data_IF_823208167719
#
_entry.id   IF_823208167719
#
_cell.length_a   1.000
_cell.length_b   1.000
_cell.length_c   1.000
_cell.angle_alpha   90.00
_cell.angle_beta   90.00
_cell.angle_gamma   90.00
#
_symmetry.space_group_name_H-M   'P 1'
#
loop_
_entity.id
_entity.type
_entity.pdbx_description
1 polymer ?
#
# COMPACT_ATOMS: atom_id res chain seq x y z
N UNK A 1 -11.82 -10.83 -7.34
CA UNK A 1 -10.26 -10.47 -7.25
C UNK A 1 -9.87 -9.98 -6.04
N UNK A 2 -8.86 -10.28 -5.03
CA UNK A 2 -8.47 -12.34 -5.54
C UNK A 2 -10.05 -13.32 -5.78
N UNK A 3 -9.25 -13.91 -6.49
CA UNK A 3 -10.40 -15.40 -6.82
C UNK A 3 -9.93 -16.83 -6.57
N UNK A 4 -10.45 -17.52 -6.08
CA UNK A 4 -10.16 -19.47 -5.49
C UNK A 4 -11.74 -20.05 -6.29
N UNK A 5 -10.81 -21.24 -7.27
CA UNK A 5 -12.07 -21.90 -7.57
C UNK A 5 -11.20 -23.71 -7.69
N UNK A 6 -12.05 -24.07 -6.45
CA UNK A 6 -12.14 -25.51 -6.55
C UNK A 6 -12.92 -26.46 -7.02
N UNK A 7 -12.75 -27.89 -7.00
CA UNK A 7 -13.47 -28.85 -7.04
C UNK A 7 -13.53 -29.00 -8.54
N UNK A 8 -14.83 -30.07 -8.74
CA UNK A 8 -14.73 -30.70 -10.01
C UNK A 8 -15.12 -29.75 -11.21
N UNK A 9 -15.69 -29.94 -12.20
CA UNK A 9 -16.30 -29.34 -12.85
C UNK A 9 -15.59 -28.64 -14.15
N UNK A 10 -16.69 -27.42 -15.23
CA UNK A 10 -16.10 -27.47 -16.33
C UNK A 10 -16.74 -25.48 -16.22
N UNK A 11 -16.17 -24.49 -15.82
CA UNK A 11 -16.15 -22.87 -16.12
C UNK A 11 -16.07 -22.23 -17.18
N UNK A 12 -16.47 -21.19 -17.23
CA UNK A 12 -16.01 -20.24 -17.94
C UNK A 12 -15.95 -18.54 -16.93
N UNK A 13 -15.09 -17.98 -16.91
CA UNK A 13 -15.30 -16.57 -16.28
C UNK A 13 -14.80 -15.85 -16.76
N UNK A 14 -15.26 -14.39 -16.48
CA UNK A 14 -14.20 -13.42 -17.12
C UNK A 14 -13.74 -11.86 -16.10
N UNK A 15 -12.87 -11.26 -16.59
CA UNK A 15 -12.53 -10.26 -15.71
C UNK A 15 -12.10 -9.19 -16.02
N UNK A 16 -12.25 -7.83 -15.93
CA UNK A 16 -11.72 -6.71 -17.01
C UNK A 16 -10.41 -6.31 -15.66
N UNK A 17 -10.38 -7.04 -14.64
CA UNK A 17 -8.89 -6.66 -13.58
C UNK A 17 -8.05 -7.34 -13.82
N UNK A 18 -6.78 -6.66 -14.59
CA UNK A 18 -5.78 -7.88 -14.25
C UNK A 18 -5.30 -8.62 -13.25
N UNK A 19 -5.33 -10.09 -13.44
CA UNK A 19 -4.43 -10.68 -12.40
C UNK A 19 -3.07 -10.75 -12.33
N UNK A 20 -2.48 -10.57 -11.02
CA UNK A 20 -0.80 -10.78 -10.88
C UNK A 20 -0.45 -11.52 -11.25
N UNK A 21 -0.98 -13.18 -10.07
CA UNK A 21 -0.17 -14.37 -10.06
C UNK A 21 -1.64 -15.04 -10.49
N UNK A 22 -1.12 -16.35 -10.76
CA UNK A 22 -2.39 -17.35 -11.36
C UNK A 22 -1.40 -18.80 -10.60
N UNK A 23 -2.03 -19.61 -10.04
CA UNK A 23 -1.43 -20.52 -9.50
C UNK A 23 -2.61 -21.58 -9.83
N UNK A 24 -2.46 -22.75 -10.09
CA UNK A 24 -3.24 -23.66 -10.20
C UNK A 24 -2.66 -25.25 -10.12
N UNK A 25 -3.59 -26.52 -9.92
CA UNK A 25 -2.97 -28.00 -9.81
C UNK A 25 -4.01 -28.54 -9.45
N UNK A 26 -3.73 -29.56 -10.37
CA UNK A 26 -4.91 -30.57 -10.22
C UNK A 26 -5.88 -30.73 -11.40
N UNK A 27 -5.36 -30.06 -12.25
CA UNK A 27 -6.93 -29.14 -13.42
C UNK A 27 -6.53 -30.32 -14.59
N UNK A 28 -7.15 -30.37 -15.67
CA UNK A 28 -7.29 -30.92 -16.99
C UNK A 28 -6.70 -29.78 -17.27
N UNK A 29 -7.42 -28.46 -17.69
CA UNK A 29 -7.09 -27.52 -18.17
C UNK A 29 -7.46 -26.14 -17.08
N UNK A 30 -6.48 -25.07 -17.76
CA UNK A 30 -6.74 -23.88 -17.50
C UNK A 30 -6.20 -22.92 -18.55
N UNK A 31 -7.07 -22.26 -18.89
CA UNK A 31 -6.91 -21.64 -20.24
C UNK A 31 -7.65 -20.22 -20.23
N UNK A 32 -6.91 -19.29 -20.42
CA UNK A 32 -6.81 -17.95 -20.04
C UNK A 32 -6.27 -17.15 -21.68
N UNK A 33 -7.21 -16.48 -22.40
CA UNK A 33 -7.23 -15.82 -23.38
C UNK A 33 -6.21 -16.59 -24.47
N UNK A 34 -6.02 -18.35 -24.55
CA UNK A 34 -6.00 -18.27 -25.44
C UNK A 34 -4.63 -19.75 -24.84
N UNK A 35 -4.07 -19.12 -24.03
CA UNK A 35 -2.78 -19.31 -23.41
C UNK A 35 -3.06 -20.53 -22.09
N UNK A 36 -2.23 -21.54 -22.12
CA UNK A 36 -2.57 -22.62 -21.10
C UNK A 36 -1.51 -22.25 -19.62
N UNK A 37 -2.37 -22.22 -18.68
CA UNK A 37 -2.07 -22.60 -17.24
C UNK A 37 -2.05 -22.92 -16.10
N UNK A 38 -2.57 -24.10 -16.75
CA UNK A 38 -2.96 -25.63 -16.31
C UNK A 38 -1.53 -26.11 -15.26
N UNK A 39 -1.78 -26.61 -14.16
CA UNK A 39 -1.20 -26.99 -13.20
C UNK A 39 0.52 -26.31 -12.96
N UNK A 40 0.40 -24.86 -13.10
CA UNK A 40 1.81 -24.00 -12.80
C UNK A 40 1.09 -22.89 -11.83
N UNK A 41 2.51 -22.23 -11.56
CA UNK A 41 2.39 -20.77 -11.03
C UNK A 41 2.81 -19.89 -11.86
N UNK A 42 2.31 -18.70 -12.38
CA UNK A 42 2.45 -17.84 -12.87
C UNK A 42 2.37 -16.09 -12.75
N UNK A 43 3.67 -15.23 -13.14
CA UNK A 43 3.58 -14.12 -12.71
C UNK A 43 3.58 -12.80 -14.36
N UNK A 44 2.86 -13.60 -15.38
CA UNK A 44 2.93 -13.29 -16.64
C UNK A 44 1.85 -14.01 -17.30
N UNK A 45 0.63 -13.13 -17.37
CA UNK A 45 0.00 -12.66 -18.01
C UNK A 45 -0.39 -12.32 -19.55
N UNK A 46 -1.14 -13.63 -20.25
CA UNK A 46 -1.22 -13.34 -21.87
C UNK A 46 -1.75 -11.38 -21.72
N UNK A 47 -1.78 -10.84 -22.91
CA UNK A 47 -2.65 -9.51 -23.54
C UNK A 47 -4.13 -10.00 -23.29
N UNK A 48 -4.69 -9.01 -22.88
CA UNK A 48 -6.28 -8.81 -22.87
C UNK A 48 -7.02 -8.91 -24.46
N UNK A 49 -8.37 -9.58 -24.12
CA UNK A 49 -8.46 -9.62 -25.23
C UNK A 49 -9.60 -8.53 -25.21
N UNK A 50 -9.99 -6.98 -25.82
CA UNK A 50 -11.05 -6.29 -25.33
C UNK A 50 -11.00 -5.76 -23.94
N UNK A 51 -9.55 -5.56 -23.43
CA UNK A 51 -9.56 -5.41 -22.17
C UNK A 51 -10.07 -6.53 -21.05
N UNK A 52 -10.34 -7.61 -21.50
CA UNK A 52 -10.84 -8.69 -20.68
C UNK A 52 -9.83 -9.96 -20.60
N UNK A 53 -9.51 -10.64 -19.77
CA UNK A 53 -9.17 -11.90 -19.71
C UNK A 53 -10.58 -12.76 -19.52
N UNK A 54 -10.53 -13.82 -20.62
CA UNK A 54 -11.54 -14.95 -20.32
C UNK A 54 -10.66 -16.05 -19.60
N UNK A 55 -11.01 -16.91 -19.03
CA UNK A 55 -10.39 -17.84 -18.16
C UNK A 55 -11.52 -19.09 -18.08
N UNK A 56 -10.90 -20.19 -18.84
CA UNK A 56 -11.56 -21.77 -19.33
C UNK A 56 -10.84 -22.32 -18.28
N UNK A 57 -11.53 -22.77 -17.08
CA UNK A 57 -11.06 -23.84 -16.41
C UNK A 57 -12.05 -25.12 -16.44
N UNK A 58 -11.34 -26.65 -16.13
CA UNK A 58 -11.89 -27.53 -16.30
C UNK A 58 -10.98 -28.71 -15.31
N UNK A 59 -11.75 -29.28 -13.92
CA UNK A 59 -10.88 -30.37 -13.11
C UNK A 59 -11.72 -31.55 -12.91
N UNK A 60 -10.83 -32.91 -13.02
CA UNK A 60 -11.63 -33.90 -12.91
C UNK A 60 -11.64 -34.18 -11.71
N UNK A 61 -11.12 -33.45 -10.56
CA UNK A 61 -10.44 -33.99 -9.34
C UNK A 61 -10.98 -32.92 -8.39
N UNK A 62 -12.09 -33.70 -6.89
CA UNK A 62 -12.92 -32.80 -5.86
C UNK A 62 -11.40 -31.88 -5.49
N UNK A 63 -9.73 -31.67 -5.76
CA UNK A 63 -8.81 -31.17 -5.06
C UNK A 63 -8.74 -30.41 -6.32
N UNK A 64 -9.23 -30.09 -7.28
CA UNK A 64 -8.72 -29.14 -8.69
C UNK A 64 -8.66 -27.69 -8.02
N UNK A 65 -7.71 -27.20 -8.04
CA UNK A 65 -7.47 -25.93 -8.04
C UNK A 65 -6.84 -24.72 -8.58
N UNK A 66 -7.62 -23.59 -8.64
CA UNK A 66 -7.07 -22.46 -9.22
C UNK A 66 -7.38 -21.22 -8.78
N UNK A 67 -6.16 -20.31 -8.64
CA UNK A 67 -5.99 -19.29 -8.06
C UNK A 67 -5.91 -18.19 -8.37
N UNK A 68 -6.34 -16.70 -8.83
CA UNK A 68 -6.03 -15.78 -9.27
C UNK A 68 -5.97 -14.20 -8.17
N UNK A 69 -4.63 -14.32 -8.13
CA UNK A 69 -4.44 -13.17 -7.15
C UNK A 69 -3.71 -11.56 -7.89
N UNK A 70 -4.36 -11.00 -6.86
CA UNK A 70 -3.79 -9.45 -7.33
C UNK A 70 -2.31 -9.03 -6.65
N UNK A 71 -1.68 -8.31 -7.07
CA UNK A 71 -1.10 -7.70 -5.68
C UNK A 71 -1.70 -6.72 -5.28
N UNK A 72 -2.06 -6.62 -4.08
CA UNK A 72 -2.80 -5.75 -3.05
C UNK A 72 -2.41 -4.35 -3.89
N UNK A 73 -3.26 -3.63 -4.52
CA UNK A 73 -2.48 -2.64 -5.41
C UNK A 73 -3.02 -1.53 -4.46
N UNK A 74 -1.97 -0.63 -4.60
CA UNK A 74 -2.33 0.89 -3.61
C UNK A 74 -1.48 0.69 -2.30
N UNK A 75 -2.64 -0.19 -1.32
CA UNK A 75 -2.70 0.13 0.24
C UNK A 75 -0.89 -0.52 0.66
N UNK A 76 -0.87 -1.24 -0.17
CA UNK A 76 0.86 -1.60 0.65
C UNK A 76 2.29 -1.55 -0.13
N UNK A 77 1.82 -0.43 -0.84
CA UNK A 77 3.14 1.17 -1.57
C UNK A 77 2.44 1.91 -0.85
N UNK A 78 1.94 2.14 0.11
CA UNK A 78 1.96 3.16 1.24
C UNK A 78 1.98 2.74 2.25
N UNK A 79 2.13 1.56 2.81
CA UNK A 79 2.58 0.61 4.16
C UNK A 79 4.24 0.78 3.81
N UNK A 80 4.83 0.33 2.81
CA UNK A 80 6.21 0.45 2.81
C UNK A 80 6.86 1.15 2.99
N UNK A 81 6.17 2.29 3.36
CA UNK A 81 6.66 4.19 3.50
C UNK A 81 6.19 4.82 4.58
N UNK A 82 5.73 4.04 5.22
CA UNK A 82 4.32 5.11 5.88
C UNK A 82 5.19 5.48 7.05
N UNK A 83 4.41 7.41 6.68
CA UNK A 83 4.87 7.99 7.91
C UNK A 83 3.78 7.96 8.86
N UNK A 84 4.34 8.08 10.53
CA UNK A 84 2.93 7.95 11.50
C UNK A 84 3.92 9.08 12.82
N UNK A 85 2.97 9.67 13.10
CA UNK A 85 3.01 10.78 13.91
C UNK A 85 1.99 10.39 14.96
N UNK A 86 2.80 10.71 16.39
CA UNK A 86 1.98 10.13 17.95
C UNK A 86 2.61 10.70 18.53
N UNK A 87 2.27 11.07 20.08
CA UNK A 87 0.69 10.74 20.27
C UNK A 87 -0.30 12.10 19.58
N UNK A 88 -1.03 11.94 19.12
CA UNK A 88 -2.37 12.64 19.13
C UNK A 88 -3.62 12.96 19.39
N UNK A 89 -3.65 13.28 20.84
CA UNK A 89 -3.62 14.93 20.86
C UNK A 89 -1.85 14.29 21.70
N UNK A 90 -1.11 15.63 21.79
CA UNK A 90 0.47 15.78 22.18
C UNK A 90 0.25 16.77 23.43
N UNK A 91 1.32 16.59 24.12
CA UNK A 91 1.34 17.82 25.26
C UNK A 91 2.79 18.82 25.03
N UNK A 92 3.78 18.00 24.67
CA UNK A 92 5.11 18.91 24.96
C UNK A 92 5.67 18.68 23.40
N UNK A 93 5.63 17.18 23.01
CA UNK A 93 6.38 16.82 21.43
C UNK A 93 5.39 16.12 20.83
N UNK A 94 5.66 15.64 19.87
CA UNK A 94 5.36 14.19 19.23
C UNK A 94 6.10 13.33 18.48
N UNK A 95 6.39 12.23 18.38
CA UNK A 95 7.45 11.54 17.49
C UNK A 95 6.47 11.17 15.97
N UNK A 96 7.76 11.33 15.20
CA UNK A 96 7.24 11.54 13.58
C UNK A 96 8.21 10.08 13.25
N UNK A 97 7.53 9.00 12.95
CA UNK A 97 8.66 7.63 12.21
C UNK A 97 8.10 7.59 11.04
N UNK A 98 9.26 7.40 10.05
CA UNK A 98 8.79 6.37 8.69
C UNK A 98 9.19 5.42 8.56
N UNK A 99 8.79 4.56 8.25
CA UNK A 99 8.58 2.76 7.89
C UNK A 99 9.58 2.67 6.48
N UNK A 100 10.58 1.68 6.24
CA UNK A 100 10.71 1.05 5.22
C UNK A 100 12.59 1.80 5.09
N UNK A 101 12.88 2.39 4.38
CA UNK A 101 13.71 3.25 3.37
C UNK A 101 13.61 4.53 3.18
N UNK A 102 12.41 5.16 2.85
CA UNK A 102 12.29 6.33 2.86
C UNK A 102 12.67 7.53 4.01
N UNK A 103 13.87 8.12 3.53
CA UNK A 103 14.26 8.96 4.71
C UNK A 103 13.31 10.41 4.83
N UNK A 104 13.28 11.14 5.58
CA UNK A 104 12.63 11.76 6.25
C UNK A 104 13.96 13.31 5.20
N UNK A 105 13.76 14.16 4.65
CA UNK A 105 14.51 15.27 4.12
C UNK A 105 13.83 16.41 5.17
N UNK A 106 12.43 16.56 5.39
CA UNK A 106 12.60 18.16 5.92
C UNK A 106 10.96 17.73 6.69
N UNK A 107 10.65 18.52 7.74
CA UNK A 107 10.07 18.66 8.81
C UNK A 107 9.37 20.20 8.77
N UNK A 108 8.08 20.30 8.41
CA UNK A 108 7.46 21.68 8.79
C UNK A 108 6.05 21.75 9.47
N UNK A 109 6.08 22.59 10.45
CA UNK A 109 4.74 22.94 11.67
C UNK A 109 4.88 23.97 11.79
N UNK A 110 3.28 24.41 11.24
CA UNK A 110 2.36 25.63 11.02
C UNK A 110 1.68 25.58 12.07
N UNK A 111 0.71 26.86 12.51
CA UNK A 111 -0.53 26.93 13.13
C UNK A 111 -1.53 27.30 12.27
N UNK A 112 -2.59 27.48 12.68
CA UNK A 112 -3.92 27.34 11.94
C UNK A 112 -3.91 28.64 11.42
N UNK A 113 -2.82 29.79 11.48
CA UNK A 113 -2.94 30.96 10.08
C UNK A 113 -1.84 30.83 9.30
N UNK A 114 -1.64 29.57 9.47
CA UNK A 114 -0.27 29.15 8.48
C UNK A 114 0.97 29.67 9.06
N UNK A 115 1.46 30.51 9.80
CA UNK A 115 2.56 30.68 9.85
C UNK A 115 3.54 29.83 10.63
N UNK A 116 4.86 29.62 9.96
CA UNK A 116 5.46 28.39 10.64
C UNK A 116 6.13 28.65 11.93
N UNK A 117 6.18 27.33 12.65
CA UNK A 117 6.52 27.43 14.05
C UNK A 117 7.59 26.51 14.16
N UNK A 118 7.91 25.67 12.99
CA UNK A 118 9.12 24.72 13.34
C UNK A 118 9.44 24.15 12.08
N UNK A 119 10.74 24.21 11.72
CA UNK A 119 11.43 23.83 10.45
C UNK A 119 12.64 22.71 10.55
N UNK A 120 12.70 21.84 10.43
CA UNK A 120 14.11 20.57 10.45
C UNK A 120 14.29 20.41 9.20
N UNK A 121 15.81 20.89 8.94
CA UNK A 121 15.82 20.44 7.49
C UNK A 121 16.94 18.79 7.39
N UNK A 122 17.26 17.97 6.40
CA UNK A 122 18.42 17.14 6.32
C UNK A 122 19.50 17.26 6.97
N UNK A 123 20.29 18.41 7.38
CA UNK A 123 20.91 18.13 8.40
C UNK A 123 20.74 18.39 10.00
N UNK A 124 19.54 18.82 10.22
CA UNK A 124 19.47 18.42 11.70
C UNK A 124 18.79 17.03 11.97
N UNK A 125 18.30 16.63 10.82
CA UNK A 125 17.93 15.09 10.79
C UNK A 125 18.42 13.74 11.09
N UNK A 126 20.02 13.97 10.86
CA UNK A 126 21.05 12.70 11.00
C UNK A 126 20.86 11.67 10.35
N UNK A 127 19.79 11.54 9.10
CA UNK A 127 19.36 10.38 8.32
C UNK A 127 18.14 9.30 9.61
N UNK A 128 18.10 9.78 10.70
CA UNK A 128 17.21 9.47 11.38
C UNK A 128 15.58 9.11 10.80
N UNK A 129 15.35 7.72 11.34
CA UNK A 129 13.82 7.40 10.50
C UNK A 129 13.18 7.88 11.72
N UNK A 130 13.11 8.30 12.78
CA UNK A 130 12.36 8.21 13.95
C UNK A 130 12.95 9.89 14.46
N UNK A 131 11.69 11.20 14.61
CA UNK A 131 12.14 12.59 15.45
C UNK A 131 11.11 13.02 16.16
N UNK A 132 11.88 13.14 17.13
CA UNK A 132 10.89 13.75 18.75
C UNK A 132 10.98 15.40 18.26
N UNK A 133 9.88 15.75 18.24
CA UNK A 133 9.98 17.30 17.92
C UNK A 133 9.09 18.14 19.21
N UNK A 134 9.63 19.01 19.36
CA UNK A 134 9.36 19.63 20.75
C UNK A 134 8.88 20.70 20.17
N UNK A 135 7.27 21.37 20.74
CA UNK A 135 6.32 22.12 20.12
C UNK A 135 6.12 22.96 21.78
N UNK A 136 6.84 24.40 21.92
CA UNK A 136 6.35 25.11 23.22
C UNK A 136 5.06 25.02 23.22
N UNK A 137 4.37 25.39 24.25
CA UNK A 137 2.36 25.99 24.46
C UNK A 137 2.46 27.35 23.93
N UNK A 138 2.75 27.81 22.99
CA UNK A 138 1.95 29.28 22.74
C UNK A 138 0.60 29.83 22.37
N UNK A 139 -0.40 28.76 23.32
CA UNK A 139 -1.30 29.03 23.26
C UNK A 139 -2.16 28.82 21.33
N UNK A 140 -1.74 28.18 20.94
CA UNK A 140 -1.92 27.44 19.68
C UNK A 140 -2.26 25.97 19.88
N UNK A 141 -3.66 25.38 20.22
CA UNK A 141 -3.87 24.23 20.14
C UNK A 141 -4.10 23.26 19.04
N UNK A 142 -3.71 23.82 17.76
CA UNK A 142 -3.82 22.75 16.57
C UNK A 142 -2.41 23.62 15.89
N UNK A 143 -1.70 22.48 15.34
CA UNK A 143 -0.86 22.57 14.59
C UNK A 143 -0.72 21.66 12.86
N UNK A 144 -0.59 22.19 11.86
CA UNK A 144 -0.28 21.07 10.67
C UNK A 144 1.01 20.80 11.04
N UNK A 145 1.63 19.30 10.31
CA UNK A 145 2.82 19.09 10.39
C UNK A 145 2.50 18.35 9.19
N UNK A 146 3.91 18.90 8.30
CA UNK A 146 4.25 18.31 6.88
C UNK A 146 5.24 17.79 6.69
N UNK A 147 5.28 16.51 7.04
CA UNK A 147 6.78 15.87 6.57
C UNK A 147 7.31 15.21 4.75
N UNK A 148 8.21 15.66 4.82
CA UNK A 148 8.57 15.61 3.51
C UNK A 148 9.50 14.37 3.52
N UNK A 149 9.66 13.27 2.68
CA UNK A 149 10.35 12.24 2.75
C UNK A 149 11.02 12.24 1.27
N UNK A 150 12.37 11.24 0.85
CA UNK A 150 12.40 11.29 -0.29
C UNK A 150 11.57 10.77 -1.50
N UNK A 151 10.68 10.23 -1.51
CA UNK A 151 9.37 9.73 -2.38
C UNK A 151 8.48 10.80 -2.04
N UNK A 152 7.44 11.19 -1.14
CA UNK A 152 6.44 11.62 -0.72
C UNK A 152 6.57 12.74 -0.22
N UNK A 153 5.19 13.35 -0.13
CA UNK A 153 5.01 14.62 0.84
C UNK A 153 3.58 14.03 1.83
N UNK A 154 3.72 14.06 3.55
CA UNK A 154 2.36 13.74 4.09
C UNK A 154 2.35 14.75 5.12
N UNK A 155 0.59 15.06 5.28
CA UNK A 155 0.57 16.58 5.89
C UNK A 155 -0.97 15.57 6.91
N UNK A 156 -0.53 15.92 7.97
CA UNK A 156 -1.50 15.81 8.99
C UNK A 156 -1.77 17.02 10.20
N UNK A 157 -2.50 16.57 10.75
CA UNK A 157 -2.96 17.61 11.54
C UNK A 157 -2.65 16.97 13.11
N UNK A 158 -2.11 18.02 13.97
CA UNK A 158 -1.96 17.58 15.32
C UNK A 158 -2.61 18.18 16.12
N UNK A 159 -2.46 17.77 17.48
CA UNK A 159 -3.63 18.89 18.32
C UNK A 159 -2.70 18.60 20.04
N UNK A 160 -2.69 20.06 20.42
CA UNK A 160 -1.93 19.71 21.43
C UNK A 160 -2.89 20.24 22.75
N UNK A 161 -2.88 19.59 23.55
CA UNK A 161 -3.54 20.02 24.70
C UNK A 161 -2.48 20.75 25.90
N UNK A 162 -3.66 21.43 26.57
CA UNK A 162 -3.31 22.45 27.86
C UNK A 162 -2.81 21.37 29.20
#
# INVERSE_FOLDING_TARGET
MPFVKEGIGEYCFETSVKPVVINSWALDKLIINGTDFSNKWSDQMPQPINGKWYIYYKGSLPWSHFEAMLHKSAEEKDMINMVNIFPNPFTEYFVISSSGTDKIVRIEVYNTTGALVKLMTEKELDNSNEVKLYIPQNGDATYIVRVVTESKVWVGKMIQCH
#
